data_IF_485176348566
#
_entry.id   IF_485176348566
#
_cell.length_a   1.000
_cell.length_b   1.000
_cell.length_c   1.000
_cell.angle_alpha   90.00
_cell.angle_beta   90.00
_cell.angle_gamma   90.00
#
_symmetry.space_group_name_H-M   'P 1'
#
loop_
_entity.id
_entity.type
_entity.pdbx_description
1 polymer ?
#
# COMPACT_ATOMS: atom_id res chain seq x y z
N UNK A 1 54.97 23.11 12.14
CA UNK A 1 55.53 21.83 13.32
C UNK A 1 54.39 21.96 14.16
N UNK A 2 53.79 20.69 14.20
CA UNK A 2 54.24 19.09 14.09
C UNK A 2 54.49 18.24 15.03
N UNK A 3 53.51 17.64 15.40
CA UNK A 3 54.10 16.23 16.28
C UNK A 3 52.63 14.69 16.00
N UNK A 4 53.44 14.75 14.90
CA UNK A 4 52.56 13.40 14.60
C UNK A 4 53.18 12.14 15.49
N UNK A 5 52.51 12.32 16.89
CA UNK A 5 52.93 10.73 17.88
C UNK A 5 51.97 9.91 17.26
N UNK A 6 53.00 8.83 16.90
CA UNK A 6 52.72 7.68 16.88
C UNK A 6 51.79 6.45 16.72
N UNK A 7 50.98 6.00 15.34
CA UNK A 7 50.36 5.23 14.98
C UNK A 7 51.08 3.53 14.79
N UNK A 8 52.41 3.51 14.81
CA UNK A 8 53.06 2.53 14.51
C UNK A 8 53.20 1.88 15.63
N UNK A 9 53.11 2.07 17.05
CA UNK A 9 53.43 0.93 18.39
C UNK A 9 52.71 0.09 18.78
N UNK A 10 51.30 0.10 18.41
CA UNK A 10 50.54 -1.24 18.50
C UNK A 10 50.68 -2.67 17.86
N UNK A 11 51.37 -1.80 16.54
CA UNK A 11 51.59 -3.21 15.71
C UNK A 11 52.55 -3.55 16.11
N UNK A 12 53.58 -3.43 16.42
CA UNK A 12 55.20 -4.15 16.61
C UNK A 12 55.60 -5.07 18.39
N UNK A 13 54.11 -5.54 18.91
CA UNK A 13 54.31 -5.75 20.35
C UNK A 13 54.31 -7.36 20.06
N UNK A 14 54.17 -7.89 19.05
CA UNK A 14 53.47 -9.23 18.79
C UNK A 14 54.34 -9.97 18.08
N UNK A 15 55.30 -9.83 17.28
CA UNK A 15 56.64 -10.29 16.58
C UNK A 15 57.54 -11.04 17.50
N UNK A 16 57.50 -11.52 19.22
CA UNK A 16 58.18 -12.11 19.67
C UNK A 16 57.39 -13.45 20.03
N UNK A 17 56.99 -14.19 18.75
CA UNK A 17 56.50 -15.91 19.37
C UNK A 17 56.06 -16.56 18.44
N UNK A 18 56.76 -17.58 18.48
CA UNK A 18 57.27 -18.49 17.44
C UNK A 18 56.15 -18.72 16.86
N UNK A 19 56.19 -19.19 15.26
CA UNK A 19 55.48 -18.74 14.56
C UNK A 19 54.59 -19.90 13.72
N UNK A 20 54.83 -20.92 14.04
CA UNK A 20 53.95 -21.87 13.53
C UNK A 20 52.82 -22.80 14.29
N UNK A 21 52.73 -21.80 15.92
CA UNK A 21 51.38 -22.66 16.61
C UNK A 21 50.57 -21.65 16.41
N UNK A 22 50.92 -20.15 16.77
CA UNK A 22 49.83 -19.31 16.66
C UNK A 22 49.50 -18.97 15.22
N UNK A 23 49.52 -19.21 14.48
CA UNK A 23 49.25 -18.88 13.07
C UNK A 23 48.12 -19.34 12.22
N UNK A 24 47.36 -21.05 13.04
CA UNK A 24 46.20 -21.56 13.50
C UNK A 24 45.45 -21.01 13.82
N UNK A 25 45.54 -20.52 15.57
CA UNK A 25 45.02 -20.16 15.94
C UNK A 25 44.35 -18.68 15.52
N UNK A 26 45.12 -18.17 15.40
CA UNK A 26 45.38 -16.60 14.91
C UNK A 26 43.82 -16.12 13.89
N UNK A 27 43.60 -17.38 12.35
CA UNK A 27 43.13 -17.62 11.48
C UNK A 27 41.92 -18.19 12.29
N UNK A 28 41.77 -19.02 13.16
CA UNK A 28 40.59 -19.38 13.78
C UNK A 28 39.64 -18.14 14.17
N UNK A 29 40.21 -17.53 15.24
CA UNK A 29 39.76 -16.38 15.49
C UNK A 29 39.14 -15.13 14.83
N UNK A 30 39.66 -15.10 13.92
CA UNK A 30 39.59 -13.88 12.86
C UNK A 30 38.34 -14.78 11.76
N UNK A 31 37.92 -16.41 11.55
CA UNK A 31 36.67 -16.93 11.07
C UNK A 31 35.86 -16.76 11.72
N UNK A 32 36.08 -16.72 13.03
CA UNK A 32 34.61 -16.87 14.10
C UNK A 32 34.79 -15.67 13.92
N UNK A 33 35.49 -14.41 14.57
CA UNK A 33 34.50 -13.00 13.91
C UNK A 33 34.68 -12.95 13.04
N UNK A 34 34.83 -13.09 11.49
CA UNK A 34 33.56 -13.12 10.71
C UNK A 34 32.71 -13.74 10.90
N UNK A 35 31.93 -14.70 11.04
CA UNK A 35 31.07 -15.66 11.52
C UNK A 35 30.22 -15.02 12.08
N UNK A 36 30.38 -14.17 12.92
CA UNK A 36 29.89 -13.35 14.51
C UNK A 36 29.17 -12.37 13.20
N UNK A 37 29.93 -11.81 12.74
CA UNK A 37 29.32 -10.44 11.83
C UNK A 37 28.48 -10.62 10.93
N UNK A 38 28.60 -11.63 10.05
CA UNK A 38 27.64 -12.35 9.02
C UNK A 38 26.74 -12.51 9.87
N UNK A 39 26.27 -13.49 11.04
CA UNK A 39 25.14 -13.28 11.55
C UNK A 39 24.28 -12.10 12.23
N UNK A 40 25.24 -11.28 12.62
CA UNK A 40 24.70 -10.07 12.93
C UNK A 40 24.24 -9.26 11.92
N UNK A 41 24.59 -8.92 10.76
CA UNK A 41 24.28 -8.42 9.25
C UNK A 41 23.27 -9.48 8.82
N UNK A 42 22.95 -10.75 8.75
CA UNK A 42 21.77 -11.83 7.85
C UNK A 42 20.72 -11.31 9.31
N UNK A 43 21.07 -11.25 10.86
CA UNK A 43 19.84 -10.47 11.67
C UNK A 43 19.42 -9.07 12.08
N UNK A 44 20.34 -8.42 11.45
CA UNK A 44 19.87 -7.25 11.10
C UNK A 44 18.58 -6.88 9.50
N UNK A 45 19.22 -7.54 8.53
CA UNK A 45 18.87 -7.70 7.18
C UNK A 45 16.99 -8.51 7.38
N UNK A 46 17.48 -9.48 8.33
CA UNK A 46 15.68 -9.96 8.70
C UNK A 46 14.85 -8.60 9.53
N UNK A 47 15.83 -7.83 10.30
CA UNK A 47 14.59 -7.15 11.12
C UNK A 47 14.46 -5.79 10.07
N UNK A 48 15.01 -5.42 8.68
CA UNK A 48 14.70 -4.55 8.39
C UNK A 48 13.69 -4.82 7.85
N UNK A 49 13.72 -6.30 7.03
CA UNK A 49 12.57 -7.07 5.78
C UNK A 49 11.27 -6.87 6.84
N UNK A 50 11.10 -7.53 7.91
CA UNK A 50 10.26 -7.19 9.16
C UNK A 50 9.63 -5.87 9.09
N UNK A 51 10.19 -4.89 9.13
CA UNK A 51 10.02 -3.74 8.93
C UNK A 51 9.62 -2.87 8.42
N UNK A 52 10.32 -2.88 6.90
CA UNK A 52 9.36 -2.72 6.06
C UNK A 52 8.08 -3.86 5.44
N UNK A 53 7.66 -4.66 6.00
CA UNK A 53 6.45 -5.82 6.11
C UNK A 53 5.46 -4.80 6.53
N UNK A 54 6.03 -4.65 8.27
CA UNK A 54 4.73 -3.58 8.83
C UNK A 54 4.16 -2.29 8.39
N UNK A 55 5.23 -1.67 7.59
CA UNK A 55 5.01 -0.53 6.96
C UNK A 55 4.22 -0.81 6.13
N UNK A 56 4.29 -1.74 4.80
CA UNK A 56 3.50 -2.10 4.15
C UNK A 56 2.20 -2.37 4.66
N UNK A 57 1.84 -3.22 5.00
CA UNK A 57 0.89 -3.70 5.84
C UNK A 57 0.21 -2.44 6.48
N UNK A 58 0.75 -1.52 7.40
CA UNK A 58 0.65 -0.17 7.95
C UNK A 58 -0.57 0.66 6.98
N UNK A 59 0.35 0.42 5.77
CA UNK A 59 0.01 1.56 4.91
C UNK A 59 -1.41 0.94 3.83
N UNK A 60 -1.25 -0.21 3.54
CA UNK A 60 -2.44 -1.10 3.10
C UNK A 60 -3.79 -0.71 3.97
N UNK A 61 -3.71 -1.34 5.74
CA UNK A 61 -4.81 -0.81 6.36
C UNK A 61 -5.14 0.58 6.64
N UNK A 62 -4.46 1.58 5.97
CA UNK A 62 -4.23 3.07 6.12
C UNK A 62 -5.26 3.45 4.79
N UNK A 63 -4.88 2.64 3.44
CA UNK A 63 -5.74 2.52 2.17
C UNK A 63 -7.30 1.90 2.61
N UNK A 64 -7.57 0.82 2.75
CA UNK A 64 -8.36 -0.07 3.64
C UNK A 64 -9.62 1.48 4.17
N UNK A 65 -9.13 1.71 5.27
CA UNK A 65 -9.48 2.68 6.28
C UNK A 65 -9.91 3.27 5.81
N UNK A 66 -8.73 4.90 4.72
CA UNK A 66 -9.41 5.48 4.07
C UNK A 66 -10.55 5.38 3.24
N UNK A 67 -11.86 5.98 3.32
CA UNK A 67 -13.03 5.94 2.61
C UNK A 67 -12.77 5.95 1.37
N UNK A 68 -13.07 4.21 1.02
CA UNK A 68 -13.13 3.91 -0.66
C UNK A 68 -13.78 5.15 -1.36
N UNK A 69 -13.44 5.89 -1.71
CA UNK A 69 -13.91 7.45 -2.35
C UNK A 69 -15.18 6.95 -3.06
N UNK A 70 -16.53 7.43 -2.35
CA UNK A 70 -17.48 6.76 -3.00
C UNK A 70 -17.91 7.70 -4.03
N UNK A 71 -17.17 7.70 -4.98
CA UNK A 71 -17.31 8.48 -5.74
C UNK A 71 -18.87 8.31 -6.40
N UNK A 72 -19.94 8.63 -6.23
CA UNK A 72 -20.95 8.77 -7.20
C UNK A 72 -20.53 8.89 -8.72
N UNK A 73 -20.81 8.76 -9.70
CA UNK A 73 -20.43 9.27 -11.25
C UNK A 73 -20.56 11.09 -10.99
N UNK A 74 -20.45 12.09 -11.27
CA UNK A 74 -20.09 13.36 -11.11
C UNK A 74 -21.20 13.75 -12.55
N UNK A 75 -21.92 13.35 -13.22
CA UNK A 75 -22.86 13.02 -14.26
C UNK A 75 -24.20 12.49 -13.86
N UNK A 76 -24.07 11.19 -13.14
CA UNK A 76 -25.55 10.57 -12.36
C UNK A 76 -26.68 11.59 -12.02
N UNK A 77 -26.06 12.47 -11.44
CA UNK A 77 -27.52 13.38 -11.24
C UNK A 77 -28.01 13.95 -12.30
N UNK A 78 -27.17 14.55 -13.13
CA UNK A 78 -27.28 15.41 -14.36
C UNK A 78 -28.28 14.66 -15.42
N UNK A 79 -27.77 12.96 -15.67
CA UNK A 79 -28.51 12.05 -16.16
C UNK A 79 -30.17 11.73 -16.21
N UNK A 80 -30.19 11.21 -14.83
CA UNK A 80 -31.24 11.24 -14.15
C UNK A 80 -32.53 12.41 -14.20
N UNK A 81 -31.44 13.47 -13.63
CA UNK A 81 -32.52 14.53 -13.57
C UNK A 81 -32.99 15.42 -14.99
N UNK A 82 -32.23 15.28 -16.01
CA UNK A 82 -32.64 16.11 -17.38
C UNK A 82 -33.76 14.28 -17.91
N UNK A 83 -34.07 13.32 -17.65
CA UNK A 83 -34.60 12.44 -18.18
C UNK A 83 -36.46 13.02 -18.48
N UNK A 84 -36.53 13.22 -19.74
CA UNK A 84 -38.02 13.75 -20.08
C UNK A 84 -39.21 12.69 -19.29
N UNK A 85 -40.19 12.89 -19.30
CA UNK A 85 -41.49 12.52 -19.27
C UNK A 85 -41.59 12.12 -17.90
N UNK A 86 -41.42 11.90 -16.77
CA UNK A 86 -41.06 11.93 -15.59
C UNK A 86 -41.08 13.35 -14.69
N UNK A 87 -42.07 12.86 -13.41
CA UNK A 87 -41.97 13.81 -12.21
C UNK A 87 -40.57 14.11 -11.35
N UNK A 88 -40.20 15.43 -10.99
CA UNK A 88 -38.92 14.92 -10.09
C UNK A 88 -39.13 14.43 -9.36
N UNK A 89 -40.18 13.97 -8.21
CA UNK A 89 -39.85 13.07 -6.81
C UNK A 89 -39.79 11.31 -7.75
N UNK A 90 -40.95 11.50 -8.88
CA UNK A 90 -40.33 9.87 -9.06
C UNK A 90 -38.49 9.95 -9.84
N UNK A 91 -37.81 10.67 -10.54
CA UNK A 91 -36.49 10.96 -10.51
C UNK A 91 -35.40 11.02 -9.17
N UNK A 92 -35.87 11.35 -8.10
CA UNK A 92 -35.38 11.52 -7.11
C UNK A 92 -35.90 10.05 -6.11
N UNK A 93 -36.40 9.51 -6.70
CA UNK A 93 -36.72 7.92 -5.88
C UNK A 93 -35.45 7.03 -6.72
N UNK A 94 -35.78 7.59 -8.68
CA UNK A 94 -34.73 6.49 -8.83
C UNK A 94 -33.19 6.96 -8.60
N UNK A 95 -33.07 7.81 -8.13
CA UNK A 95 -31.46 8.74 -8.13
C UNK A 95 -31.26 8.17 -6.93
N UNK A 96 -31.91 8.41 -5.79
CA UNK A 96 -31.40 7.81 -4.05
C UNK A 96 -31.44 5.93 -4.63
N UNK A 97 -32.14 5.31 -5.28
CA UNK A 97 -31.81 3.81 -5.41
C UNK A 97 -30.45 3.95 -6.59
N UNK A 98 -30.17 4.47 -7.52
CA UNK A 98 -28.57 4.49 -8.28
C UNK A 98 -27.52 4.98 -7.58
N UNK A 99 -27.58 6.18 -6.00
CA UNK A 99 -26.72 6.45 -5.48
C UNK A 99 -26.57 5.40 -4.35
N UNK A 100 -27.46 4.15 -4.10
CA UNK A 100 -27.47 2.98 -3.46
C UNK A 100 -26.68 2.40 -3.82
N UNK A 101 -26.99 1.78 -5.29
CA UNK A 101 -26.56 0.67 -6.59
C UNK A 101 -25.79 1.02 -7.27
N UNK A 102 -24.52 1.57 -7.14
CA UNK A 102 -23.33 2.09 -7.74
C UNK A 102 -23.13 1.83 -9.11
N UNK A 103 -23.30 0.30 -9.18
CA UNK A 103 -22.69 -0.50 -10.47
C UNK A 103 -23.69 -0.43 -11.75
N UNK A 104 -24.87 -0.11 -11.14
CA UNK A 104 -26.45 0.12 -11.93
C UNK A 104 -25.96 1.48 -12.17
N UNK A 105 -25.87 2.58 -11.18
CA UNK A 105 -25.97 3.94 -11.55
C UNK A 105 -24.56 4.50 -12.51
N UNK A 106 -23.49 3.98 -12.73
CA UNK A 106 -22.26 3.59 -13.79
C UNK A 106 -22.62 3.40 -15.13
N UNK A 107 -23.66 2.01 -15.29
CA UNK A 107 -24.55 1.85 -16.33
C UNK A 107 -25.35 2.59 -16.99
N UNK A 108 -26.37 3.05 -15.84
CA UNK A 108 -26.83 4.13 -16.37
C UNK A 108 -26.65 5.03 -17.06
N UNK A 109 -25.40 6.07 -16.82
CA UNK A 109 -25.01 7.28 -17.36
C UNK A 109 -24.25 6.89 -18.64
N UNK A 110 -23.91 5.27 -18.98
CA UNK A 110 -23.59 4.68 -20.00
C UNK A 110 -24.42 4.56 -21.18
N UNK A 111 -26.11 4.56 -20.24
CA UNK A 111 -27.25 4.50 -21.67
C UNK A 111 -27.09 5.91 -22.50
N UNK A 112 -28.41 5.27 -23.87
CA UNK A 112 -28.90 6.09 -24.54
C UNK A 112 -29.90 6.29 -23.53
N UNK A 113 -30.74 7.72 -24.04
CA UNK A 113 -31.51 8.62 -23.60
C UNK A 113 -33.00 7.83 -23.60
N UNK A 114 -32.99 7.20 -24.85
CA UNK A 114 -34.01 5.93 -24.65
C UNK A 114 -33.98 4.48 -24.03
N UNK A 115 -32.77 4.04 -23.57
CA UNK A 115 -32.27 3.04 -22.56
C UNK A 115 -32.57 3.89 -20.97
N UNK A 116 -32.23 4.99 -21.25
CA UNK A 116 -32.27 5.63 -19.65
C UNK A 116 -34.03 5.28 -19.37
N UNK A 117 -34.94 6.20 -20.06
CA UNK A 117 -36.45 6.06 -19.61
C UNK A 117 -36.71 4.96 -19.71
N UNK A 118 -36.19 4.10 -20.22
CA UNK A 118 -36.93 2.29 -20.56
C UNK A 118 -36.96 1.75 -19.30
N UNK A 119 -35.55 1.66 -18.30
CA UNK A 119 -35.13 1.65 -17.34
C UNK A 119 -35.41 2.48 -16.51
N UNK A 120 -36.32 3.50 -16.61
CA UNK A 120 -36.54 4.42 -15.18
C UNK A 120 -38.23 3.84 -15.16
N UNK A 121 -39.01 3.72 -16.41
CA UNK A 121 -39.94 2.80 -16.12
C UNK A 121 -40.21 1.96 -15.58
N UNK A 122 -39.57 0.70 -15.81
CA UNK A 122 -39.24 -0.27 -15.06
C UNK A 122 -39.42 -0.52 -13.69
N UNK A 123 -38.21 0.31 -13.26
CA UNK A 123 -37.82 0.73 -11.71
C UNK A 123 -38.97 1.62 -11.12
N UNK A 124 -39.78 2.46 -11.71
CA UNK A 124 -40.74 2.96 -11.05
C UNK A 124 -42.17 2.72 -10.97
N UNK A 125 -42.09 1.93 -12.18
CA UNK A 125 -43.41 0.72 -12.46
C UNK A 125 -43.04 -0.57 -10.77
N UNK A 126 -42.12 -0.52 -10.58
CA UNK A 126 -41.48 -1.25 -9.70
C UNK A 126 -41.69 -0.72 -7.81
N UNK A 127 -41.35 0.06 -7.97
CA UNK A 127 -40.86 1.04 -6.63
C UNK A 127 -42.20 1.56 -5.93
N UNK A 128 -43.36 2.19 -7.10
CA UNK A 128 -44.11 2.75 -7.29
C UNK A 128 -45.64 2.23 -6.48
N UNK A 129 -45.27 0.86 -7.46
CA UNK A 129 -46.68 -0.32 -6.90
C UNK A 129 -47.88 0.46 -8.13
N UNK A 130 -48.89 0.27 -8.09
CA UNK A 130 -50.52 1.04 -8.52
C UNK A 130 -50.97 1.57 -7.69
#
# INVERSE_FOLDING_TARGET
>A
MGDHINLIDEANLLDGGNSHVLKPVRARMMALGREREEKRKVGQDELDIMNGMVKAVENVGAALKAPQHNEVHKDLYGCVMNCPGYSQEALMVALVYLLRNKAEGLCFVQMSEAHMILWLRGHLSNSMGP
#
